data_IF_685873566607
#
_entry.id   IF_685873566607
#
_cell.length_a   1.000
_cell.length_b   1.000
_cell.length_c   1.000
_cell.angle_alpha   90.00
_cell.angle_beta   90.00
_cell.angle_gamma   90.00
#
_symmetry.space_group_name_H-M   'P 1'
#
loop_
_entity.id
_entity.type
_entity.pdbx_description
1 polymer ?
#
# COMPACT_ATOMS: atom_id res chain seq x y z
N UNK A 1 74.34 -54.84 37.65
CA UNK A 1 73.32 -53.27 38.53
C UNK A 1 71.80 -53.81 38.76
N UNK A 2 71.84 -53.95 39.90
CA UNK A 2 69.92 -54.18 39.75
C UNK A 2 69.64 -52.78 40.78
N UNK A 3 68.17 -52.11 39.94
CA UNK A 3 67.53 -51.37 40.25
C UNK A 3 66.44 -51.67 40.64
N UNK A 4 65.40 -51.30 41.90
CA UNK A 4 64.38 -51.47 42.76
C UNK A 4 63.79 -50.42 42.03
N UNK A 5 62.84 -50.63 41.30
CA UNK A 5 61.32 -49.85 40.94
C UNK A 5 60.61 -49.36 42.36
N UNK A 6 60.51 -48.46 42.44
CA UNK A 6 59.68 -47.78 43.57
C UNK A 6 58.41 -47.16 43.09
N UNK A 7 57.02 -48.03 43.62
CA UNK A 7 55.68 -47.06 43.34
C UNK A 7 55.25 -45.99 43.79
N UNK A 8 55.37 -45.09 43.06
CA UNK A 8 54.39 -43.96 43.85
C UNK A 8 52.97 -44.17 44.08
N UNK A 9 51.69 -43.94 44.69
CA UNK A 9 50.99 -43.88 44.65
C UNK A 9 50.83 -42.58 44.43
N UNK A 10 49.29 -42.75 43.68
CA UNK A 10 48.63 -41.66 42.82
C UNK A 10 47.67 -41.20 44.24
N UNK A 11 47.66 -39.74 44.84
CA UNK A 11 46.72 -39.77 46.05
C UNK A 11 45.43 -39.53 44.44
N UNK A 12 44.40 -40.07 44.70
CA UNK A 12 43.40 -39.27 44.12
C UNK A 12 42.15 -38.17 44.59
N UNK A 13 42.65 -36.89 43.59
CA UNK A 13 42.18 -35.55 44.37
C UNK A 13 40.73 -36.03 44.42
N UNK A 14 40.08 -36.12 45.85
CA UNK A 14 38.38 -36.07 45.94
C UNK A 14 37.90 -34.39 45.33
N UNK A 15 37.00 -34.19 44.51
CA UNK A 15 36.46 -33.01 44.40
C UNK A 15 35.13 -33.08 45.43
N UNK A 16 35.13 -32.52 46.14
CA UNK A 16 34.02 -31.96 46.59
C UNK A 16 33.33 -31.70 45.86
N UNK A 17 31.67 -32.31 45.93
CA UNK A 17 30.04 -32.24 45.56
C UNK A 17 29.73 -30.51 45.67
N UNK A 18 30.17 -30.13 47.31
CA UNK A 18 29.57 -29.42 47.72
C UNK A 18 30.27 -27.63 47.35
N UNK A 19 31.40 -27.99 46.45
CA UNK A 19 32.07 -26.70 45.62
C UNK A 19 31.63 -26.84 44.33
N UNK A 20 31.53 -28.18 44.02
CA UNK A 20 31.21 -28.41 42.36
C UNK A 20 29.62 -27.86 42.11
N UNK A 21 28.60 -28.02 43.07
CA UNK A 21 27.26 -27.42 42.99
C UNK A 21 27.46 -25.80 43.15
N UNK A 22 28.45 -25.43 44.02
CA UNK A 22 28.32 -23.73 43.88
C UNK A 22 28.78 -22.89 42.68
N UNK A 23 29.74 -23.74 41.98
CA UNK A 23 30.70 -23.13 40.85
C UNK A 23 29.28 -22.94 39.81
N UNK A 24 28.67 -24.46 39.64
CA UNK A 24 27.57 -24.38 38.83
C UNK A 24 26.06 -23.60 38.98
N UNK A 25 26.14 -23.00 40.09
CA UNK A 25 24.66 -22.22 40.45
C UNK A 25 25.39 -21.26 40.24
N UNK A 26 26.72 -20.02 40.30
CA UNK A 26 27.31 -19.24 40.38
C UNK A 26 27.01 -19.11 38.87
N UNK A 27 27.58 -19.97 37.99
CA UNK A 27 27.36 -19.89 36.45
C UNK A 27 25.86 -19.80 35.26
N UNK A 28 25.20 -20.35 36.83
CA UNK A 28 23.53 -20.30 36.09
C UNK A 28 23.22 -19.35 36.08
N UNK A 29 23.47 -17.97 36.99
CA UNK A 29 22.51 -16.78 37.44
C UNK A 29 23.22 -15.58 36.48
N UNK A 30 24.37 -16.14 36.24
CA UNK A 30 24.71 -14.94 34.72
C UNK A 30 24.55 -15.53 33.65
N UNK A 31 23.88 -16.22 33.06
CA UNK A 31 23.20 -16.81 31.79
C UNK A 31 22.05 -16.39 32.03
N UNK A 32 21.14 -15.73 33.10
CA UNK A 32 20.03 -15.79 33.12
C UNK A 32 19.49 -13.94 33.26
N UNK A 33 20.68 -13.30 33.39
CA UNK A 33 20.61 -12.21 33.28
C UNK A 33 20.52 -11.67 31.40
N UNK A 34 19.42 -11.09 31.44
CA UNK A 34 19.47 -10.58 29.90
C UNK A 34 20.09 -9.73 29.46
N UNK A 35 21.19 -9.84 28.40
CA UNK A 35 22.13 -8.90 28.34
C UNK A 35 21.21 -7.83 27.48
N UNK A 36 20.53 -6.95 27.71
CA UNK A 36 19.61 -5.33 27.02
C UNK A 36 20.83 -5.12 26.45
N UNK A 37 20.59 -6.26 25.12
CA UNK A 37 21.51 -5.63 23.97
C UNK A 37 20.42 -4.42 23.13
N UNK A 38 20.90 -2.92 24.00
CA UNK A 38 20.81 -1.82 23.66
C UNK A 38 20.83 -1.89 22.46
N UNK A 39 19.96 -1.58 21.25
CA UNK A 39 20.23 -1.29 19.78
C UNK A 39 21.40 -0.04 19.97
N UNK A 40 22.43 -0.14 19.42
CA UNK A 40 23.58 1.10 19.18
C UNK A 40 22.69 2.34 18.52
N UNK A 41 21.37 2.16 17.61
CA UNK A 41 21.03 2.71 16.53
C UNK A 41 20.90 4.16 16.78
N UNK A 42 21.76 5.23 16.92
CA UNK A 42 21.17 6.25 16.81
C UNK A 42 19.62 7.23 16.17
N UNK A 43 18.92 6.41 15.92
CA UNK A 43 17.63 6.40 15.10
C UNK A 43 16.95 7.01 16.58
N UNK A 44 16.21 8.02 16.51
CA UNK A 44 14.80 8.46 16.89
C UNK A 44 13.47 8.03 16.51
N UNK A 45 13.55 7.75 15.38
CA UNK A 45 12.34 7.10 14.49
C UNK A 45 12.77 6.05 13.61
N UNK A 46 11.89 5.29 13.53
CA UNK A 46 12.32 3.77 12.15
C UNK A 46 11.33 3.93 11.49
N UNK A 47 10.94 4.03 10.32
CA UNK A 47 10.18 4.01 9.10
C UNK A 47 10.48 2.60 8.52
N UNK A 48 9.18 2.08 8.36
CA UNK A 48 9.61 0.62 7.63
C UNK A 48 8.38 0.73 6.35
N UNK A 49 9.24 0.71 5.05
CA UNK A 49 8.91 0.86 4.12
C UNK A 49 9.15 2.18 3.25
N UNK A 50 9.23 2.64 2.07
CA UNK A 50 10.22 3.83 1.59
C UNK A 50 8.96 3.74 0.30
N UNK A 51 7.87 3.92 0.47
CA UNK A 51 7.03 4.26 -0.60
C UNK A 51 6.33 5.69 -0.21
N UNK A 52 5.60 6.06 -0.75
CA UNK A 52 5.33 7.35 -1.03
C UNK A 52 4.95 8.14 0.64
N UNK A 53 3.95 6.93 1.26
CA UNK A 53 3.48 7.51 2.83
C UNK A 53 4.79 7.24 3.69
N UNK A 54 5.80 6.49 3.46
CA UNK A 54 6.91 6.40 4.78
C UNK A 54 7.83 7.58 4.32
N UNK A 55 8.16 7.40 2.85
CA UNK A 55 9.28 8.73 3.02
C UNK A 55 8.67 10.22 2.97
N UNK A 56 7.46 10.37 2.79
CA UNK A 56 6.52 11.67 3.23
C UNK A 56 6.37 11.64 4.60
N UNK A 57 6.63 10.76 5.61
CA UNK A 57 6.62 10.65 6.91
C UNK A 57 8.35 10.87 7.28
N UNK A 58 8.73 10.34 6.38
CA UNK A 58 10.50 11.16 7.16
C UNK A 58 11.00 12.11 6.78
N UNK A 59 10.38 12.51 5.72
CA UNK A 59 10.77 14.14 5.48
C UNK A 59 10.13 15.20 6.19
N UNK A 60 8.88 14.60 6.91
CA UNK A 60 8.40 15.51 8.00
C UNK A 60 8.84 15.33 9.34
N UNK A 61 9.45 14.53 9.94
CA UNK A 61 9.90 13.68 11.01
C UNK A 61 11.75 14.61 11.01
N UNK A 62 12.21 14.41 9.55
CA UNK A 62 13.44 15.21 9.50
C UNK A 62 13.69 16.74 9.73
N UNK A 63 12.44 17.38 9.06
CA UNK A 63 12.23 18.82 9.33
C UNK A 63 12.03 18.80 10.13
N UNK A 64 11.23 18.22 11.57
CA UNK A 64 11.20 18.47 12.80
C UNK A 64 12.45 18.29 13.67
N UNK A 65 13.72 17.62 13.27
CA UNK A 65 15.01 17.36 13.59
C UNK A 65 15.47 16.25 14.05
N UNK A 66 14.11 15.26 14.26
CA UNK A 66 14.44 14.08 14.19
C UNK A 66 15.88 13.09 13.65
N UNK A 67 16.07 12.22 13.93
CA UNK A 67 16.87 11.41 13.51
C UNK A 67 16.56 10.11 13.33
N UNK A 68 16.03 10.38 11.75
CA UNK A 68 14.98 9.22 11.08
C UNK A 68 15.87 7.54 10.54
N UNK A 69 15.64 6.47 10.27
CA UNK A 69 15.92 5.58 9.30
C UNK A 69 14.80 5.78 8.62
N UNK A 70 14.78 5.35 7.40
CA UNK A 70 13.56 4.47 6.65
C UNK A 70 14.15 2.57 5.74
N UNK A 71 14.17 1.86 6.35
CA UNK A 71 13.79 0.55 6.06
C UNK A 71 13.21 0.08 4.85
N UNK A 72 13.56 -0.52 3.66
CA UNK A 72 12.85 -0.52 2.62
C UNK A 72 13.18 -2.15 2.49
N UNK A 73 12.26 -2.39 1.87
CA UNK A 73 12.56 -4.49 1.83
C UNK A 73 12.45 -4.37 0.56
N UNK A 74 12.63 -3.83 -0.88
CA UNK A 74 12.70 -4.43 -1.87
C UNK A 74 14.28 -3.36 -2.12
N UNK A 75 14.68 -3.13 -3.65
CA UNK A 75 16.07 -3.04 -3.96
C UNK A 75 16.10 -1.46 -4.91
N UNK A 76 14.76 -0.87 -4.08
CA UNK A 76 13.91 0.47 -4.87
C UNK A 76 13.29 1.13 -3.62
N UNK A 77 13.15 2.48 -3.56
CA UNK A 77 12.07 3.09 -3.28
C UNK A 77 10.95 2.89 -3.79
N UNK A 78 9.86 3.76 -3.40
CA UNK A 78 8.46 4.27 -4.58
C UNK A 78 7.47 3.08 -4.06
N UNK A 79 7.51 2.12 -3.79
CA UNK A 79 6.80 1.00 -3.53
C UNK A 79 6.03 0.53 -4.58
N UNK A 80 4.60 1.23 -4.42
CA UNK A 80 3.13 0.82 -5.58
C UNK A 80 3.30 2.21 -6.54
N UNK A 81 4.60 2.96 -6.09
CA UNK A 81 4.62 3.42 -7.38
C UNK A 81 6.07 3.70 -8.61
N UNK A 82 5.83 3.12 -9.77
CA UNK A 82 6.79 2.54 -10.78
C UNK A 82 6.60 3.21 -11.69
N UNK A 83 7.94 4.13 -12.63
CA UNK A 83 7.66 4.32 -13.86
C UNK A 83 9.22 3.47 -14.64
N UNK A 84 8.36 2.75 -15.90
CA UNK A 84 9.31 2.12 -16.48
C UNK A 84 10.72 3.07 -17.42
N UNK A 85 11.48 3.66 -16.83
CA UNK A 85 12.85 4.55 -17.51
C UNK A 85 13.19 3.81 -18.70
N UNK A 86 13.44 2.65 -18.96
CA UNK A 86 13.84 2.04 -19.91
C UNK A 86 12.95 1.60 -20.92
N UNK A 87 12.12 2.37 -21.37
CA UNK A 87 10.99 2.40 -22.14
C UNK A 87 10.76 3.65 -22.82
N UNK A 88 10.54 4.36 -24.18
CA UNK A 88 10.25 5.50 -24.29
C UNK A 88 8.81 5.88 -23.86
N UNK A 89 8.78 7.06 -23.68
CA UNK A 89 7.78 7.80 -22.67
C UNK A 89 7.74 7.83 -21.22
N UNK A 90 8.11 6.51 -20.00
CA UNK A 90 8.81 6.09 -19.13
C UNK A 90 7.08 5.73 -18.81
N UNK A 91 6.66 4.80 -19.13
CA UNK A 91 5.27 3.83 -18.75
C UNK A 91 5.23 4.24 -17.52
N UNK A 92 4.06 4.21 -16.24
CA UNK A 92 3.51 3.90 -15.40
C UNK A 92 3.71 2.49 -15.40
N UNK A 93 3.63 1.32 -14.51
CA UNK A 93 3.32 -0.10 -14.14
C UNK A 93 2.84 0.36 -12.75
N UNK A 94 2.89 1.27 -11.87
CA UNK A 94 2.26 1.86 -10.95
C UNK A 94 1.47 2.68 -10.43
N UNK A 95 1.12 3.48 -9.05
CA UNK A 95 0.58 4.50 -9.58
C UNK A 95 0.80 5.51 -11.06
N UNK A 96 -0.49 5.81 -11.81
CA UNK A 96 -0.65 6.57 -12.74
C UNK A 96 -0.77 7.67 -12.62
N UNK A 97 -1.97 8.18 -11.63
CA UNK A 97 -1.60 9.55 -12.09
C UNK A 97 -2.49 9.92 -10.57
N UNK A 98 -2.44 11.38 -10.32
CA UNK A 98 -2.98 11.98 -9.03
C UNK A 98 -3.78 12.91 -9.16
N UNK A 99 -4.81 13.03 -8.66
CA UNK A 99 -5.65 14.62 -8.86
C UNK A 99 -5.44 15.86 -8.08
N UNK A 100 -5.59 16.77 -8.67
CA UNK A 100 -5.21 18.54 -8.36
C UNK A 100 -5.65 18.64 -7.09
N UNK A 101 -6.38 17.64 -6.42
CA UNK A 101 -6.76 17.96 -4.76
C UNK A 101 -5.91 16.93 -3.83
N UNK A 102 -5.15 16.79 -4.72
CA UNK A 102 -3.67 15.67 -3.37
C UNK A 102 -2.79 16.80 -3.23
N UNK A 103 -2.90 17.73 -2.21
CA UNK A 103 -2.08 18.74 -2.50
C UNK A 103 -0.76 18.44 -1.37
N UNK A 104 -0.64 17.60 -0.63
CA UNK A 104 0.34 17.02 0.06
C UNK A 104 1.50 16.39 -0.99
N UNK A 105 1.13 15.68 -1.94
CA UNK A 105 1.46 15.41 -3.52
C UNK A 105 2.24 16.90 -3.92
N UNK A 106 1.59 17.02 -4.43
CA UNK A 106 1.77 18.64 -4.95
C UNK A 106 2.68 19.54 -4.37
N UNK A 107 2.57 19.65 -3.25
CA UNK A 107 3.29 20.73 -2.16
C UNK A 107 5.07 19.59 -2.39
N UNK A 108 5.24 18.34 -1.94
CA UNK A 108 6.24 17.91 -2.56
C UNK A 108 6.81 17.91 -3.42
N UNK A 109 6.01 17.55 -4.28
CA UNK A 109 6.72 18.13 -5.78
C UNK A 109 7.65 19.29 -6.47
N UNK A 110 6.33 20.36 -5.52
CA UNK A 110 7.11 21.80 -5.67
C UNK A 110 8.31 22.03 -4.74
N UNK A 111 8.30 21.51 -3.83
CA UNK A 111 9.29 21.51 -2.63
C UNK A 111 10.49 21.11 -3.61
N UNK A 112 10.67 19.63 -4.33
CA UNK A 112 11.54 19.18 -4.95
C UNK A 112 12.00 19.46 -6.32
N UNK A 113 11.42 20.73 -6.72
CA UNK A 113 10.98 21.21 -8.34
C UNK A 113 11.31 20.29 -9.23
N UNK A 114 9.81 19.06 -9.00
CA UNK A 114 9.40 18.20 -9.88
C UNK A 114 8.62 18.47 -10.75
N UNK A 115 8.49 18.90 -12.08
CA UNK A 115 7.30 19.84 -12.67
C UNK A 115 5.76 18.70 -13.33
N UNK A 116 5.01 19.07 -13.13
CA UNK A 116 3.63 18.35 -13.07
C UNK A 116 2.97 18.51 -14.26
N UNK A 117 2.54 17.61 -15.11
CA UNK A 117 2.31 17.88 -16.38
C UNK A 117 0.68 17.69 -15.94
N UNK A 118 -0.16 18.55 -16.67
CA UNK A 118 -1.67 18.43 -17.00
C UNK A 118 -2.05 17.15 -17.72
N UNK A 119 -2.46 16.31 -17.48
CA UNK A 119 -3.51 15.39 -18.59
C UNK A 119 -5.12 15.24 -18.76
N UNK A 120 -5.07 16.90 -18.63
CA UNK A 120 -6.37 17.63 -19.31
C UNK A 120 -6.73 17.18 -20.94
N UNK A 121 -5.38 17.95 -21.59
CA UNK A 121 -5.32 17.71 -23.05
C UNK A 121 -5.56 16.62 -23.58
N UNK A 122 -5.44 15.37 -23.14
CA UNK A 122 -5.45 13.78 -23.55
C UNK A 122 -6.34 13.33 -23.46
N UNK A 123 -7.12 13.95 -22.33
CA UNK A 123 -8.91 13.34 -21.76
C UNK A 123 -9.68 13.31 -23.30
N UNK A 124 -9.85 13.98 -23.96
CA UNK A 124 -10.77 13.88 -25.07
C UNK A 124 -10.77 12.42 -25.91
N UNK A 125 -9.54 11.83 -26.34
CA UNK A 125 -9.42 10.90 -26.71
C UNK A 125 -9.77 9.79 -25.84
N UNK A 126 -9.72 9.52 -24.28
CA UNK A 126 -10.19 8.51 -23.98
C UNK A 126 -12.01 8.58 -23.94
N UNK A 127 -12.24 9.41 -24.14
CA UNK A 127 -14.04 9.48 -24.48
C UNK A 127 -14.85 8.98 -25.49
N UNK A 128 -13.67 8.18 -26.53
CA UNK A 128 -14.28 7.73 -27.48
C UNK A 128 -14.11 5.85 -27.07
N UNK A 129 -15.55 5.88 -26.79
CA UNK A 129 -15.73 4.67 -25.67
C UNK A 129 -16.37 3.29 -27.02
N UNK A 130 -16.45 2.26 -26.61
CA UNK A 130 -17.10 1.37 -27.16
C UNK A 130 -16.82 -0.27 -25.95
N UNK A 131 -17.97 -0.68 -25.80
CA UNK A 131 -17.72 -1.76 -25.08
C UNK A 131 -17.57 -3.07 -25.70
N UNK A 132 -16.98 -3.70 -25.19
CA UNK A 132 -16.22 -5.22 -25.79
C UNK A 132 -17.27 -6.29 -25.18
N UNK A 133 -17.54 -7.25 -25.87
CA UNK A 133 -18.64 -7.95 -24.46
C UNK A 133 -19.00 -8.92 -25.79
N UNK A 134 -18.07 -10.62 -25.02
CA UNK A 134 -18.63 -11.30 -25.60
C UNK A 134 -17.55 -11.92 -27.07
N UNK A 135 -16.35 -10.56 -27.51
CA UNK A 135 -16.07 -10.41 -28.81
C UNK A 135 -16.31 -9.68 -29.88
N UNK A 136 -18.20 -8.89 -29.41
CA UNK A 136 -18.42 -7.97 -29.87
C UNK A 136 -18.22 -6.63 -30.25
N UNK A 137 -17.84 -5.82 -30.36
CA UNK A 137 -18.40 -4.03 -30.35
C UNK A 137 -19.33 -3.71 -30.29
N UNK A 138 -19.81 -3.17 -29.57
CA UNK A 138 -21.24 -2.37 -28.97
C UNK A 138 -20.81 -0.81 -28.86
N UNK A 139 -22.04 0.05 -29.62
CA UNK A 139 -21.86 0.92 -29.15
C UNK A 139 -22.58 1.69 -28.11
N UNK A 140 -22.26 2.66 -27.53
CA UNK A 140 -23.15 3.07 -26.14
C UNK A 140 -24.37 3.12 -26.50
N UNK A 141 -24.54 4.14 -28.00
CA UNK A 141 -26.29 3.96 -28.36
C UNK A 141 -26.67 3.06 -28.86
N UNK A 142 -25.86 1.91 -28.77
CA UNK A 142 -26.95 0.32 -29.28
C UNK A 142 -27.59 -0.38 -27.86
N UNK A 143 -26.48 -0.03 -26.73
CA UNK A 143 -26.13 -0.64 -25.63
C UNK A 143 -27.76 -0.70 -24.74
N UNK A 144 -29.00 -0.04 -24.81
CA UNK A 144 -30.02 -0.06 -23.98
C UNK A 144 -30.87 -1.03 -24.29
N UNK A 145 -30.75 -1.65 -25.63
CA UNK A 145 -31.74 -2.46 -26.52
C UNK A 145 -31.05 -3.70 -27.40
N UNK A 146 -29.28 -3.75 -26.53
CA UNK A 146 -28.64 -4.69 -26.78
C UNK A 146 -29.08 -6.13 -26.42
N UNK A 147 -28.70 -7.55 -26.61
CA UNK A 147 -29.30 -8.72 -26.12
C UNK A 147 -28.29 -9.09 -24.71
N UNK A 148 -27.05 -8.20 -24.71
CA UNK A 148 -26.32 -8.94 -24.08
C UNK A 148 -26.48 -7.71 -22.66
N UNK A 149 -27.25 -6.94 -22.58
CA UNK A 149 -28.00 -6.03 -21.73
C UNK A 149 -28.59 -6.61 -20.72
N UNK A 150 -28.29 -6.97 -19.18
CA UNK A 150 -28.66 -8.19 -18.51
C UNK A 150 -29.39 -7.31 -17.52
N UNK A 151 -29.42 -5.82 -17.33
CA UNK A 151 -30.22 -4.83 -16.62
C UNK A 151 -31.87 -5.17 -16.60
N UNK A 152 -32.39 -4.59 -15.60
CA UNK A 152 -33.58 -4.40 -15.37
C UNK A 152 -34.20 -3.32 -16.80
N UNK A 153 -35.41 -3.19 -16.98
CA UNK A 153 -35.50 -2.41 -18.38
C UNK A 153 -35.42 -0.85 -18.18
N UNK A 154 -35.35 -0.48 -16.72
CA UNK A 154 -35.35 1.12 -16.28
C UNK A 154 -34.03 1.28 -16.12
N UNK A 155 -33.51 0.21 -16.05
CA UNK A 155 -31.69 0.31 -15.66
C UNK A 155 -30.78 0.25 -16.59
N UNK A 156 -31.29 -0.18 -18.19
CA UNK A 156 -30.64 -0.67 -19.45
C UNK A 156 -29.96 1.13 -20.01
N UNK A 157 -30.13 2.10 -19.70
CA UNK A 157 -29.44 3.17 -20.43
C UNK A 157 -28.21 3.41 -20.10
N UNK A 158 -27.82 3.05 -18.80
CA UNK A 158 -26.22 2.84 -18.30
C UNK A 158 -25.89 2.36 -19.03
N UNK A 159 -24.31 2.62 -19.29
CA UNK A 159 -23.61 1.08 -20.06
C UNK A 159 -23.15 0.78 -18.77
N UNK A 160 -22.63 -0.98 -18.81
CA UNK A 160 -22.02 -1.35 -17.75
C UNK A 160 -20.80 -0.62 -16.89
N UNK A 161 -19.68 -0.17 -18.32
CA UNK A 161 -18.72 0.73 -17.37
C UNK A 161 -18.68 1.69 -16.55
N UNK A 162 -20.34 2.37 -16.40
CA UNK A 162 -20.21 3.55 -15.99
C UNK A 162 -21.66 3.63 -14.74
N UNK A 163 -21.82 1.96 -14.77
CA UNK A 163 -23.38 1.97 -14.15
C UNK A 163 -23.25 1.63 -12.74
N UNK A 164 -21.98 0.79 -11.96
CA UNK A 164 -21.86 0.62 -10.86
C UNK A 164 -21.91 2.27 -10.35
N UNK A 165 -20.63 2.63 -10.38
CA UNK A 165 -20.39 4.11 -10.09
C UNK A 165 -21.71 5.40 -9.92
N UNK A 166 -22.40 5.40 -10.64
CA UNK A 166 -23.49 6.14 -11.20
C UNK A 166 -24.71 5.51 -10.32
N UNK A 167 -24.94 4.19 -10.18
CA UNK A 167 -25.84 3.95 -9.19
C UNK A 167 -25.56 4.14 -7.42
N UNK A 168 -24.18 3.75 -7.01
CA UNK A 168 -23.51 3.63 -6.56
C UNK A 168 -23.65 5.63 -5.56
N UNK A 169 -23.06 6.12 -6.56
CA UNK A 169 -23.72 7.60 -6.22
C UNK A 169 -24.54 8.27 -6.05
N UNK A 170 -25.68 7.62 -6.57
CA UNK A 170 -27.43 8.61 -6.35
C UNK A 170 -27.54 7.89 -4.64
N UNK A 171 -26.85 6.20 -4.27
CA UNK A 171 -27.61 5.63 -3.25
C UNK A 171 -26.73 6.07 -2.25
N UNK A 172 -25.78 6.55 -2.17
CA UNK A 172 -24.84 6.87 -1.41
C UNK A 172 -25.39 7.61 -0.15
N UNK A 173 -25.41 7.08 1.05
CA UNK A 173 -26.09 7.83 2.43
C UNK A 173 -24.90 8.90 2.95
N UNK A 174 -23.49 8.58 2.69
CA UNK A 174 -22.65 9.42 2.97
C UNK A 174 -22.27 10.91 2.49
N UNK A 175 -22.76 11.74 3.61
CA UNK A 175 -22.50 13.22 3.79
C UNK A 175 -20.89 13.59 3.18
N UNK A 176 -20.05 12.80 4.15
CA UNK A 176 -18.42 13.26 3.93
C UNK A 176 -17.81 11.90 4.12
N UNK A 177 -16.33 11.82 3.72
CA UNK A 177 -15.74 10.60 3.73
C UNK A 177 -16.09 10.00 5.08
N UNK A 178 -15.55 10.87 6.51
CA UNK A 178 -16.21 10.42 7.54
C UNK A 178 -17.00 9.87 8.16
N UNK A 179 -18.36 10.06 7.54
CA UNK A 179 -19.70 8.97 7.39
C UNK A 179 -19.27 7.53 7.71
N UNK A 180 -18.65 6.73 6.52
CA UNK A 180 -17.67 5.24 7.21
C UNK A 180 -18.02 4.71 8.25
N UNK A 181 -17.40 6.12 9.25
CA UNK A 181 -16.99 5.56 10.55
C UNK A 181 -18.04 5.66 11.63
N UNK A 182 -19.44 6.02 11.47
CA UNK A 182 -20.97 6.45 12.26
C UNK A 182 -21.36 5.29 12.36
N UNK A 183 -21.76 4.74 13.25
CA UNK A 183 -22.40 3.86 13.71
C UNK A 183 -23.98 3.29 13.02
N UNK A 184 -24.89 4.46 12.74
CA UNK A 184 -25.47 4.41 11.68
C UNK A 184 -25.55 3.61 10.59
N UNK A 185 -24.27 3.39 10.06
CA UNK A 185 -23.85 3.41 8.55
C UNK A 185 -23.18 1.88 8.26
N UNK A 186 -22.83 1.29 9.58
CA UNK A 186 -22.71 0.21 9.76
C UNK A 186 -23.19 -0.97 9.37
N UNK A 187 -24.61 -0.57 9.07
CA UNK A 187 -25.25 -1.56 8.49
C UNK A 187 -25.48 -1.99 6.96
N UNK A 188 -24.55 -0.70 6.37
CA UNK A 188 -23.79 -0.89 4.97
C UNK A 188 -22.97 -1.83 5.21
N UNK A 189 -21.92 -2.26 6.23
CA UNK A 189 -20.62 -3.39 5.65
C UNK A 189 -21.35 -4.72 5.54
N UNK A 190 -22.01 -5.09 4.23
CA UNK A 190 -22.10 -6.01 3.84
C UNK A 190 -21.52 -5.76 2.65
N UNK A 191 -21.77 -7.09 1.69
CA UNK A 191 -20.81 -7.35 0.39
C UNK A 191 -21.77 -6.59 -0.57
N UNK A 192 -20.97 -6.23 -1.52
CA UNK A 192 -21.25 -5.72 -2.71
C UNK A 192 -22.46 -6.66 -3.67
N UNK A 193 -21.99 -7.62 -3.48
CA UNK A 193 -22.97 -8.46 -4.00
C UNK A 193 -24.24 -8.05 -3.48
N UNK A 194 -24.83 -8.70 -1.78
CA UNK A 194 -25.56 -8.68 -1.16
C UNK A 194 -26.64 -7.37 -0.97
N UNK A 195 -25.79 -6.16 -1.32
CA UNK A 195 -26.00 -4.59 -1.68
C UNK A 195 -27.09 -4.86 -3.30
N UNK A 196 -26.57 -5.09 -3.96
CA UNK A 196 -26.88 -5.05 -5.31
C UNK A 196 -28.00 -5.97 -5.48
N UNK A 197 -27.65 -7.42 -4.95
CA UNK A 197 -29.15 -8.06 -4.88
C UNK A 197 -30.37 -7.15 -3.84
N UNK A 198 -30.02 -6.32 -2.76
CA UNK A 198 -31.67 -5.62 -2.27
C UNK A 198 -31.50 -5.06 -3.21
N UNK A 199 -31.30 -4.46 -3.72
CA UNK A 199 -31.27 -3.39 -5.20
C UNK A 199 -32.57 -4.23 -6.32
N UNK A 200 -32.47 -5.10 -6.39
CA UNK A 200 -33.30 -5.77 -7.07
C UNK A 200 -32.15 -6.60 -8.31
N UNK A 201 -30.91 -6.51 -8.50
CA UNK A 201 -30.19 -6.90 -9.45
C UNK A 201 -29.69 -8.60 -9.47
N UNK A 202 -29.64 -9.24 -10.18
CA UNK A 202 -29.32 -10.52 -10.22
C UNK A 202 -27.87 -10.87 -10.47
N UNK A 203 -27.52 -11.83 -10.25
CA UNK A 203 -26.43 -12.60 -10.86
C UNK A 203 -25.62 -11.72 -11.90
N UNK A 204 -26.66 -12.57 -12.98
CA UNK A 204 -26.20 -11.62 -14.26
C UNK A 204 -26.05 -10.33 -14.59
N UNK A 205 -26.88 -9.81 -13.79
CA UNK A 205 -26.29 -8.50 -14.03
C UNK A 205 -25.30 -7.53 -12.67
N UNK A 206 -25.55 -8.50 -11.60
CA UNK A 206 -24.03 -8.13 -10.93
C UNK A 206 -22.78 -8.24 -11.93
N UNK A 207 -22.81 -9.85 -12.39
CA UNK A 207 -21.68 -10.04 -13.36
C UNK A 207 -20.95 -8.78 -14.65
N UNK A 208 -22.38 -8.18 -15.20
CA UNK A 208 -21.93 -7.44 -16.18
C UNK A 208 -21.58 -5.83 -15.31
N UNK A 209 -22.32 -5.47 -13.99
CA UNK A 209 -22.08 -4.04 -14.20
C UNK A 209 -20.87 -3.82 -12.54
N UNK A 210 -20.48 -5.16 -12.33
CA UNK A 210 -19.47 -5.31 -10.59
C UNK A 210 -18.38 -5.92 -11.17
N UNK A 211 -18.64 -7.47 -11.45
CA UNK A 211 -17.59 -8.09 -11.83
C UNK A 211 -16.70 -8.46 -12.89
N UNK A 212 -17.42 -7.53 -14.10
CA UNK A 212 -16.38 -7.72 -15.44
C UNK A 212 -15.04 -6.07 -14.93
N UNK A 213 -15.43 -5.43 -14.34
CA UNK A 213 -14.64 -4.57 -14.08
C UNK A 213 -14.38 -4.11 -12.79
N UNK A 214 -13.99 -4.51 -12.15
CA UNK A 214 -13.65 -4.56 -10.29
C UNK A 214 -12.56 -3.58 -10.20
N UNK A 215 -12.48 -2.79 -9.12
CA UNK A 215 -11.74 -1.96 -8.20
C UNK A 215 -10.92 -2.23 -7.19
N UNK A 216 -11.52 -3.30 -6.38
CA UNK A 216 -11.01 -3.95 -5.00
C UNK A 216 -11.31 -4.99 -5.01
N UNK A 217 -10.78 -6.07 -4.41
CA UNK A 217 -11.30 -7.17 -3.90
C UNK A 217 -11.18 -8.28 -5.14
N UNK A 218 -11.70 -9.94 -5.57
CA UNK A 218 -12.16 -10.24 -6.49
C UNK A 218 -13.01 -10.59 -7.07
N UNK A 219 -14.43 -10.15 -6.58
CA UNK A 219 -15.64 -10.15 -7.01
C UNK A 219 -16.62 -9.22 -6.06
N UNK A 220 -18.19 -9.44 -6.56
CA UNK A 220 -19.01 -8.59 -5.75
C UNK A 220 -19.31 -9.30 -4.12
N UNK A 221 -18.91 -9.96 -4.07
CA UNK A 221 -18.73 -11.02 -2.79
C UNK A 221 -17.96 -10.72 -1.44
N UNK A 222 -16.57 -9.92 -1.96
CA UNK A 222 -15.56 -10.18 -0.98
C UNK A 222 -15.17 -8.70 -0.57
N UNK A 223 -16.09 -7.71 -1.06
CA UNK A 223 -15.94 -6.16 -1.05
C UNK A 223 -16.88 -5.88 -0.15
N UNK A 224 -16.77 -4.98 0.46
CA UNK A 224 -17.91 -4.37 1.68
C UNK A 224 -18.24 -3.29 0.75
N UNK A 225 -19.82 -2.83 0.44
CA UNK A 225 -20.37 -1.52 0.30
C UNK A 225 -19.67 -0.05 0.88
N UNK A 226 -20.06 -0.48 2.00
CA UNK A 226 -19.15 0.51 3.43
C UNK A 226 -17.90 1.26 2.63
N UNK A 227 -17.57 0.41 2.07
CA UNK A 227 -15.54 0.79 1.55
C UNK A 227 -15.96 1.91 0.94
N UNK A 228 -16.92 1.22 -0.41
CA UNK A 228 -17.04 1.58 -1.82
C UNK A 228 -18.05 3.12 -1.23
N UNK A 229 -18.37 3.15 -0.60
CA UNK A 229 -19.32 4.38 -0.60
C UNK A 229 -18.40 5.90 0.38
N UNK A 230 -17.56 5.31 1.18
CA UNK A 230 -16.40 5.78 1.63
C UNK A 230 -15.75 6.66 0.25
N UNK A 231 -15.58 5.38 -0.41
CA UNK A 231 -14.16 6.19 -1.55
C UNK A 231 -15.21 6.79 -2.52
N UNK A 232 -16.34 6.48 -2.58
CA UNK A 232 -17.48 7.61 -3.67
C UNK A 232 -17.21 8.96 -2.56
N UNK A 233 -17.62 8.78 -1.25
CA UNK A 233 -17.63 10.12 -1.00
C UNK A 233 -16.05 11.43 -0.72
N UNK A 234 -15.48 10.41 -0.84
CA UNK A 234 -14.07 10.74 -0.94
C UNK A 234 -14.04 11.58 -2.49
N UNK A 235 -14.15 10.87 -3.43
CA UNK A 235 -14.29 11.18 -5.06
C UNK A 235 -15.05 12.52 -4.35
N UNK A 236 -16.21 12.70 -4.40
CA UNK A 236 -17.25 13.71 -4.40
C UNK A 236 -16.44 15.11 -3.69
N UNK A 237 -15.76 14.75 -2.15
CA UNK A 237 -15.10 15.57 -1.97
C UNK A 237 -14.03 16.03 -2.42
N UNK A 238 -13.26 15.48 -3.18
CA UNK A 238 -12.18 16.25 -4.32
C UNK A 238 -12.59 16.96 -5.27
N UNK A 239 -13.83 16.30 -5.91
CA UNK A 239 -14.49 17.26 -6.67
C UNK A 239 -15.09 18.55 -6.77
N UNK A 240 -15.63 18.83 -5.45
CA UNK A 240 -16.06 19.77 -4.71
C UNK A 240 -14.71 20.98 -4.74
N UNK A 241 -13.89 20.29 -4.39
CA UNK A 241 -12.68 21.42 -4.54
C UNK A 241 -11.39 21.84 -5.69
N UNK A 242 -12.99 21.74 -6.41
CA UNK A 242 -12.19 22.07 -7.46
C UNK A 242 -11.58 21.40 -8.55
N UNK A 243 -11.68 19.55 -8.46
CA UNK A 243 -10.50 18.84 -8.89
C UNK A 243 -10.72 18.91 -10.54
N UNK A 244 -9.76 19.98 -11.46
CA UNK A 244 -9.32 20.26 -12.44
C UNK A 244 -8.91 18.96 -13.25
N UNK A 245 -8.12 18.15 -12.95
CA UNK A 245 -7.50 17.32 -13.48
C UNK A 245 -6.87 16.49 -12.90
N UNK A 246 -6.10 14.93 -13.24
CA UNK A 246 -5.49 13.83 -12.99
C UNK A 246 -3.90 14.82 -13.41
N UNK A 247 -2.65 14.64 -12.52
CA UNK A 247 -1.39 15.21 -12.86
C UNK A 247 -0.44 14.17 -13.03
N UNK A 248 0.67 14.41 -13.41
CA UNK A 248 1.82 13.02 -13.62
C UNK A 248 3.09 14.22 -13.37
N UNK A 249 4.14 13.86 -12.80
CA UNK A 249 5.50 13.76 -12.60
C UNK A 249 6.08 13.34 -14.48
N UNK A 250 6.89 14.85 -15.04
CA UNK A 250 7.91 14.61 -15.86
C UNK A 250 8.76 13.94 -15.58
N UNK A 251 8.98 12.93 -16.32
CA UNK A 251 10.29 11.83 -16.31
C UNK A 251 9.48 10.53 -16.10
N UNK A 252 8.23 10.82 -14.81
CA UNK A 252 7.51 9.82 -14.86
C UNK A 252 7.06 9.84 -13.21
N UNK A 253 6.51 9.20 -12.69
CA UNK A 253 6.02 9.45 -10.81
C UNK A 253 6.93 8.88 -10.04
N UNK A 254 7.79 8.12 -10.33
CA UNK A 254 9.03 8.01 -9.56
C UNK A 254 10.16 8.80 -8.94
N UNK A 255 9.78 10.44 -10.01
CA UNK A 255 10.87 11.33 -9.58
C UNK A 255 10.56 11.64 -8.01
N UNK A 256 9.21 11.56 -7.82
CA UNK A 256 8.28 11.70 -6.59
C UNK A 256 9.49 11.16 -5.42
N UNK A 257 9.42 10.14 -4.96
CA UNK A 257 9.51 9.51 -4.02
C UNK A 257 11.46 9.28 -4.35
N UNK A 258 11.84 9.09 -5.31
CA UNK A 258 13.33 9.69 -5.38
C UNK A 258 13.70 10.88 -4.73
N UNK A 259 12.97 11.67 -5.05
CA UNK A 259 13.78 13.17 -4.72
C UNK A 259 13.12 13.10 -2.88
N UNK A 260 12.62 12.48 -3.03
CA UNK A 260 11.94 12.81 -1.04
C UNK A 260 12.87 11.78 -0.42
N UNK A 261 13.50 10.42 -1.22
CA UNK A 261 14.79 9.59 -0.44
C UNK A 261 16.07 10.39 -0.82
N UNK A 262 16.45 11.79 -1.76
CA UNK A 262 17.28 11.78 -2.08
C UNK A 262 17.20 13.12 -1.15
N UNK A 263 16.69 13.39 -0.84
CA UNK A 263 17.02 15.00 0.73
C UNK A 263 16.36 14.52 1.63
N UNK A 264 16.89 13.08 2.36
CA UNK A 264 16.89 12.72 3.67
C UNK A 264 18.35 12.74 3.98
N UNK A 265 19.05 13.21 5.30
CA UNK A 265 19.70 13.24 5.71
C UNK A 265 20.67 11.75 6.08
N UNK A 266 19.36 10.78 6.26
CA UNK A 266 20.34 9.15 6.01
C UNK A 266 19.86 8.55 5.14
N UNK A 267 20.66 8.32 4.65
CA UNK A 267 19.96 7.01 3.06
C UNK A 267 19.11 6.18 3.55
N UNK A 268 18.39 5.76 2.47
CA UNK A 268 17.03 4.82 2.83
C UNK A 268 18.25 3.70 2.74
N UNK A 269 17.60 2.79 4.03
CA UNK A 269 18.13 1.56 3.98
C UNK A 269 17.38 0.27 2.93
N UNK A 270 18.18 -0.25 1.74
CA UNK A 270 17.52 -1.53 0.90
C UNK A 270 17.85 -2.59 1.55
N UNK A 271 17.43 -3.33 1.75
CA UNK A 271 17.27 -4.93 2.23
C UNK A 271 17.68 -5.69 1.34
N UNK A 272 17.03 -5.51 0.05
CA UNK A 272 16.64 -6.46 -0.85
C UNK A 272 18.50 -6.72 -1.65
N UNK A 273 19.00 -5.45 -1.53
CA UNK A 273 20.43 -4.59 -2.09
C UNK A 273 21.44 -5.03 -0.90
N UNK A 274 21.20 -5.55 0.26
CA UNK A 274 22.15 -5.78 0.98
C UNK A 274 21.86 -6.93 1.88
N UNK A 275 21.46 -8.22 1.46
CA UNK A 275 21.33 -9.31 2.20
C UNK A 275 22.91 -9.66 3.12
N UNK A 276 23.78 -9.26 2.76
CA UNK A 276 25.00 -9.44 3.63
C UNK A 276 25.71 -8.64 4.48
N UNK A 277 24.88 -7.79 4.93
CA UNK A 277 25.19 -6.62 6.05
C UNK A 277 24.55 -6.32 7.34
N UNK A 278 24.82 -6.11 8.67
CA UNK A 278 23.89 -6.56 9.51
C UNK A 278 22.99 -5.33 9.82
N UNK A 279 21.63 -5.56 9.94
CA UNK A 279 20.86 -4.15 9.41
C UNK A 279 20.79 -3.28 10.93
N UNK A 280 21.22 -3.88 12.07
CA UNK A 280 21.34 -2.94 13.17
C UNK A 280 21.98 -2.73 13.94
N UNK A 281 23.55 -2.16 12.93
CA UNK A 281 24.47 -1.64 13.33
C UNK A 281 24.60 -0.67 13.40
#
# INVERSE_FOLDING_TARGET
MSKQVHSKKNKILSIDRRETLKTFAAASITTLIPTQLRSSSSSDVIIIGAGLSGLYAATILQDEGYRVRVLEADNRVGGRVLSETGIPGNPETGGTAFGSGYARIIDISNRFNIQLNDLSPVLPYFRQQQLAINGEFISLKDWPDHPSNKLPKEMRMIPPNAFFQQFLGKMNPLKSPDGWMQEENFKYDISVHDWLESQGLNQKAIDLVYNMNISHGYNAKDVSILMLMFVNSFFNSQMSLGFRTSLVAEGGNMMIPEAMANNLNQEVFLIKGRCDQNIFK
#
